data_IF_570169315046
#
_entry.id   IF_570169315046
#
_cell.length_a   1.000
_cell.length_b   1.000
_cell.length_c   1.000
_cell.angle_alpha   90.00
_cell.angle_beta   90.00
_cell.angle_gamma   90.00
#
_symmetry.space_group_name_H-M   'P 1'
#
loop_
_entity.id
_entity.type
_entity.pdbx_description
1 polymer ?
#
# COMPACT_ATOMS: atom_id res chain seq x y z
N UNK A 1 26.62 2.65 10.61
CA UNK A 1 25.04 2.26 10.45
C UNK A 1 24.79 3.45 9.81
N UNK A 2 23.32 3.67 9.40
CA UNK A 2 22.74 4.86 8.82
C UNK A 2 21.68 5.25 10.10
N UNK A 3 21.65 6.49 10.98
CA UNK A 3 21.10 6.98 11.75
C UNK A 3 19.47 6.89 11.41
N UNK A 4 18.51 6.31 11.12
CA UNK A 4 17.01 6.38 11.14
C UNK A 4 16.27 5.61 12.14
N UNK A 5 15.27 6.31 12.23
CA UNK A 5 14.21 5.52 12.83
C UNK A 5 13.62 4.31 12.49
N UNK A 6 13.03 3.77 12.75
CA UNK A 6 12.85 1.70 12.56
C UNK A 6 14.17 1.36 12.60
N UNK A 7 13.55 -0.49 11.92
CA UNK A 7 14.59 -1.53 12.12
C UNK A 7 14.57 -2.18 11.38
N UNK A 8 13.02 -1.97 10.48
CA UNK A 8 13.23 -2.69 9.36
C UNK A 8 12.83 -2.01 8.02
N UNK A 9 13.23 -2.41 6.65
CA UNK A 9 13.24 -2.06 5.64
C UNK A 9 11.22 -2.68 5.29
N UNK A 10 10.83 -1.92 4.25
CA UNK A 10 9.25 -2.42 3.77
C UNK A 10 9.74 -2.19 2.22
N UNK A 11 8.56 -2.94 1.66
CA UNK A 11 8.62 -2.38 -0.16
C UNK A 11 7.11 -1.65 -0.18
N UNK A 12 6.97 -1.30 -1.79
CA UNK A 12 8.70 -1.74 -2.72
C UNK A 12 9.60 -0.46 -2.24
N UNK A 13 10.32 -0.66 -2.37
CA UNK A 13 11.63 0.57 -3.00
C UNK A 13 11.33 1.50 -4.25
N UNK A 14 11.71 2.67 -4.33
CA UNK A 14 11.04 3.12 -5.16
C UNK A 14 12.09 4.78 -5.18
N UNK A 15 12.09 5.59 -6.09
CA UNK A 15 12.98 6.58 -6.53
C UNK A 15 11.85 7.98 -5.88
N UNK A 16 11.65 8.07 -4.70
CA UNK A 16 11.13 9.45 -3.97
C UNK A 16 11.38 10.61 -4.07
N UNK A 17 12.94 10.95 -4.56
CA UNK A 17 13.21 12.26 -4.53
C UNK A 17 13.81 12.54 -5.98
N UNK A 18 13.68 11.22 -6.98
CA UNK A 18 13.56 11.96 -8.53
C UNK A 18 15.39 11.42 -9.05
N UNK A 19 15.94 10.97 -8.47
CA UNK A 19 17.34 10.95 -8.32
C UNK A 19 17.97 9.71 -9.36
N UNK A 20 17.08 8.86 -9.36
CA UNK A 20 17.15 7.27 -10.24
C UNK A 20 17.93 6.83 -9.33
N UNK A 21 17.83 6.48 -8.23
CA UNK A 21 18.17 5.52 -7.36
C UNK A 21 16.68 5.11 -6.24
N UNK A 22 16.28 3.64 -6.37
CA UNK A 22 15.66 3.59 -5.64
C UNK A 22 16.04 3.74 -3.99
N UNK A 23 14.82 4.44 -3.18
CA UNK A 23 15.02 4.92 -2.07
C UNK A 23 14.13 3.67 -1.02
N UNK A 24 14.41 3.29 0.33
CA UNK A 24 13.93 2.55 1.21
C UNK A 24 13.09 3.03 2.28
N UNK A 25 12.00 2.37 2.44
CA UNK A 25 10.98 2.66 3.72
C UNK A 25 11.70 1.98 4.79
N UNK A 26 12.22 2.53 5.85
CA UNK A 26 12.09 2.06 6.96
C UNK A 26 11.52 2.19 8.54
N UNK A 27 10.87 1.38 8.76
CA UNK A 27 9.73 1.45 9.43
C UNK A 27 10.31 0.26 10.98
N UNK A 28 8.95 0.76 11.81
CA UNK A 28 9.61 0.06 13.17
C UNK A 28 8.78 -1.19 12.40
N UNK A 29 9.19 -2.56 12.73
CA UNK A 29 8.66 -3.68 12.75
C UNK A 29 8.10 -4.04 13.38
N UNK A 30 7.42 -3.81 14.89
CA UNK A 30 6.71 -4.63 15.92
C UNK A 30 6.32 -3.33 16.54
N UNK A 31 4.73 -3.39 16.90
CA UNK A 31 4.23 -2.26 17.41
C UNK A 31 3.74 -0.57 16.40
N UNK A 32 3.56 0.61 17.19
CA UNK A 32 3.59 1.80 16.66
C UNK A 32 5.00 2.50 17.03
N UNK A 33 5.96 2.87 15.63
CA UNK A 33 7.23 3.88 15.85
C UNK A 33 7.10 4.77 15.00
N UNK A 34 7.92 5.79 14.72
CA UNK A 34 8.42 6.56 13.87
C UNK A 34 9.14 5.62 12.28
N UNK A 35 8.92 6.07 11.32
CA UNK A 35 9.40 5.27 9.65
C UNK A 35 10.53 6.69 9.01
N UNK A 36 11.25 6.03 8.47
CA UNK A 36 11.80 7.29 7.99
C UNK A 36 11.66 6.28 5.77
N UNK A 37 12.03 7.67 5.41
CA UNK A 37 12.59 7.45 3.75
C UNK A 37 13.98 7.20 3.80
N UNK A 38 14.57 5.94 4.11
CA UNK A 38 16.46 5.88 3.60
C UNK A 38 16.90 6.41 2.21
N UNK A 39 17.50 7.56 1.43
CA UNK A 39 17.55 7.89 0.26
C UNK A 39 18.76 6.77 -0.15
N UNK A 40 18.54 6.68 -1.35
CA UNK A 40 19.76 5.88 -2.28
C UNK A 40 20.45 6.33 -3.09
N UNK A 41 21.28 5.82 -3.73
CA UNK A 41 22.50 6.51 -4.46
C UNK A 41 22.95 5.97 -4.79
N UNK A 42 24.62 6.15 -5.58
CA UNK A 42 25.22 5.24 -6.46
C UNK A 42 26.21 3.96 -5.52
N UNK A 43 25.99 4.57 -4.05
CA UNK A 43 26.50 3.46 -3.00
C UNK A 43 25.56 2.97 -2.36
N UNK A 44 24.53 2.96 -2.58
CA UNK A 44 22.67 2.50 -1.78
C UNK A 44 22.80 3.49 -0.82
N UNK A 45 21.57 2.79 0.26
CA UNK A 45 20.78 4.14 0.29
C UNK A 45 21.45 4.47 2.02
N UNK A 46 22.09 5.44 2.26
CA UNK A 46 23.25 5.78 3.01
C UNK A 46 22.64 7.34 3.85
N UNK A 47 21.76 7.81 3.25
CA UNK A 47 21.50 9.23 3.72
C UNK A 47 19.62 8.82 4.20
N UNK A 48 19.69 9.95 5.44
CA UNK A 48 17.58 9.42 6.41
C UNK A 48 17.40 10.76 5.36
N UNK A 49 16.41 10.48 4.52
CA UNK A 49 15.88 11.58 3.66
C UNK A 49 14.96 12.51 4.89
N UNK A 50 13.59 11.70 5.13
CA UNK A 50 12.69 12.11 5.45
C UNK A 50 11.79 11.56 6.99
N UNK A 51 11.90 11.71 7.67
CA UNK A 51 11.09 11.12 9.03
C UNK A 51 9.34 11.43 8.83
N UNK A 52 8.92 10.27 9.03
CA UNK A 52 7.33 9.89 9.23
C UNK A 52 6.79 10.07 10.21
N UNK A 53 5.42 10.34 10.49
CA UNK A 53 4.78 10.14 11.82
C UNK A 53 5.02 8.44 12.59
N UNK A 54 4.50 8.66 13.52
CA UNK A 54 4.67 6.83 14.01
C UNK A 54 3.73 6.51 13.64
N UNK A 55 3.40 5.23 13.46
CA UNK A 55 2.71 4.87 12.95
C UNK A 55 3.26 2.66 13.24
N UNK A 56 2.25 1.80 12.05
CA UNK A 56 2.17 0.55 12.05
C UNK A 56 3.04 0.17 10.96
N UNK A 57 2.22 0.94 9.87
CA UNK A 57 2.99 0.31 8.64
C UNK A 57 2.72 1.83 7.48
N UNK A 58 3.52 1.50 6.13
CA UNK A 58 3.79 2.42 5.40
C UNK A 58 3.03 2.21 3.77
N UNK A 59 2.48 2.61 3.34
CA UNK A 59 2.87 2.65 1.66
C UNK A 59 2.95 3.86 1.39
N UNK A 60 3.74 3.63 -0.38
CA UNK A 60 4.19 5.05 -1.01
C UNK A 60 2.99 5.35 -2.55
N UNK A 61 2.70 6.40 -2.96
CA UNK A 61 1.95 5.93 -3.95
C UNK A 61 1.83 7.52 -4.20
N UNK A 62 1.33 7.66 -5.75
CA UNK A 62 0.57 9.17 -6.00
C UNK A 62 -0.46 9.72 -5.75
N UNK A 63 -0.89 10.04 -4.41
CA UNK A 63 -2.01 10.10 -3.93
C UNK A 63 -2.91 11.37 -4.22
N UNK A 64 -2.24 12.46 -5.37
CA UNK A 64 -3.06 13.23 -5.80
C UNK A 64 -2.70 15.09 -5.23
N UNK A 65 -1.95 14.97 -4.47
CA UNK A 65 -1.31 16.54 -4.12
C UNK A 65 0.00 17.15 -4.87
N UNK A 66 0.53 16.40 -5.58
CA UNK A 66 1.50 16.80 -6.43
C UNK A 66 1.43 16.05 -7.70
N UNK A 67 2.40 16.76 -8.97
CA UNK A 67 2.12 16.19 -10.15
C UNK A 67 2.96 15.26 -10.56
N UNK A 68 3.90 15.10 -9.50
CA UNK A 68 5.22 13.85 -10.08
C UNK A 68 5.40 13.37 -8.95
N UNK A 69 5.88 14.00 -7.80
CA UNK A 69 6.33 12.83 -6.27
C UNK A 69 5.50 12.24 -5.84
N UNK A 70 6.42 11.08 -4.78
CA UNK A 70 5.88 10.08 -4.24
C UNK A 70 4.96 10.50 -2.79
N UNK A 71 4.10 9.96 -2.50
CA UNK A 71 3.10 10.74 -1.06
C UNK A 71 3.83 9.35 0.01
N UNK A 72 3.03 9.48 1.20
CA UNK A 72 3.21 8.03 1.97
C UNK A 72 1.99 8.58 2.87
N UNK A 73 1.50 7.28 2.86
CA UNK A 73 0.52 7.03 3.72
C UNK A 73 0.87 6.36 4.97
N UNK A 74 0.69 6.96 6.15
CA UNK A 74 1.00 5.98 7.88
C UNK A 74 -0.05 5.27 8.27
N UNK A 75 -0.21 3.77 8.45
CA UNK A 75 -1.35 3.57 8.97
C UNK A 75 -1.10 4.00 10.63
N UNK A 76 -2.43 3.65 11.36
CA UNK A 76 -2.45 3.81 12.44
C UNK A 76 -3.82 2.99 12.88
N UNK A 77 -3.53 2.96 14.67
CA UNK A 77 -4.87 2.17 14.90
C UNK A 77 -6.26 3.32 14.60
N UNK A 78 -6.08 4.80 14.90
CA UNK A 78 -6.80 5.48 14.86
C UNK A 78 -7.38 5.95 13.39
N UNK A 79 -6.33 5.46 12.64
CA UNK A 79 -6.88 6.30 11.23
C UNK A 79 -5.29 6.26 10.23
N UNK A 80 -4.95 7.05 9.25
CA UNK A 80 -4.70 6.96 8.06
C UNK A 80 -3.55 8.48 8.20
N UNK A 81 -2.74 8.73 8.57
CA UNK A 81 -1.63 10.07 8.24
C UNK A 81 -1.33 10.27 6.67
N UNK A 82 -1.42 11.45 6.91
CA UNK A 82 -0.65 11.29 4.66
C UNK A 82 0.34 12.24 5.09
N UNK A 83 1.42 12.44 3.91
CA UNK A 83 2.60 13.39 3.85
C UNK A 83 2.40 13.34 2.11
N UNK A 84 2.44 14.65 1.91
CA UNK A 84 2.56 14.66 0.21
C UNK A 84 3.91 15.30 -0.31
N UNK A 85 4.30 15.05 -1.46
CA UNK A 85 5.48 15.68 -1.91
C UNK A 85 6.20 15.16 -1.53
N UNK A 86 6.93 13.93 -0.85
CA UNK A 86 8.43 13.49 -0.48
C UNK A 86 9.46 13.87 -1.64
N UNK A 87 10.23 13.90 -1.06
CA UNK A 87 10.84 13.80 0.77
C UNK A 87 10.29 15.36 1.35
N UNK A 88 10.34 16.23 0.27
CA UNK A 88 9.95 17.86 0.96
C UNK A 88 9.07 17.58 2.29
N UNK A 89 7.94 16.93 1.79
CA UNK A 89 6.69 16.60 2.69
C UNK A 89 5.95 17.76 3.62
N UNK A 90 5.77 19.03 3.04
CA UNK A 90 5.46 19.72 3.60
C UNK A 90 3.66 20.13 3.87
N UNK A 91 3.08 19.16 2.75
CA UNK A 91 1.71 19.02 2.74
C UNK A 91 1.02 17.93 3.67
N UNK A 92 0.01 17.79 4.29
CA UNK A 92 0.11 16.62 5.51
C UNK A 92 -1.45 16.63 5.17
N UNK A 93 -1.89 15.63 5.10
CA UNK A 93 -3.43 15.01 5.88
C UNK A 93 -3.87 13.76 6.60
N UNK A 94 -4.92 13.35 6.92
CA UNK A 94 -5.41 12.23 7.79
C UNK A 94 -6.71 11.97 7.41
N UNK A 95 -7.00 10.76 7.15
CA UNK A 95 -8.13 10.06 7.36
C UNK A 95 -8.50 9.14 8.32
N UNK A 96 -10.10 9.65 8.88
CA UNK A 96 -10.59 8.46 9.55
C UNK A 96 -11.01 7.14 9.19
N UNK A 97 -10.06 6.55 8.65
CA UNK A 97 -9.90 5.14 8.04
C UNK A 97 -9.06 4.75 8.93
N UNK A 98 -9.08 3.29 9.74
CA UNK A 98 -8.49 3.03 10.79
C UNK A 98 -7.95 1.15 9.52
N UNK A 99 -6.45 1.50 9.60
CA UNK A 99 -5.85 0.44 8.83
C UNK A 99 -4.57 0.25 8.76
N UNK A 100 -3.90 -1.25 9.40
CA UNK A 100 -2.75 -1.53 9.94
C UNK A 100 -1.60 -1.91 8.99
N UNK A 101 -2.19 -2.38 7.82
CA UNK A 101 -1.74 -2.79 6.73
C UNK A 101 -2.28 -1.98 5.57
N UNK A 102 -1.26 -1.52 4.97
CA UNK A 102 -1.66 -0.31 3.69
C UNK A 102 -0.59 -1.18 2.49
N UNK A 103 -1.10 -0.89 0.94
CA UNK A 103 -0.85 -0.91 -0.13
C UNK A 103 -1.40 0.15 -1.03
N UNK A 104 -0.65 0.55 -1.74
CA UNK A 104 -0.72 1.27 -3.16
C UNK A 104 -0.65 0.82 -4.48
N UNK A 105 -1.76 1.35 -5.18
CA UNK A 105 -1.25 1.27 -7.07
C UNK A 105 -2.66 1.63 -7.13
N UNK A 106 -2.31 2.21 -8.90
CA UNK A 106 -3.71 2.58 -9.77
C UNK A 106 -4.34 1.70 -10.30
N UNK A 107 -5.42 1.24 -9.47
CA UNK A 107 -6.27 0.26 -10.24
C UNK A 107 -7.55 0.90 -10.64
N UNK A 108 -7.55 1.96 -11.11
CA UNK A 108 -8.49 2.86 -12.27
C UNK A 108 -8.07 3.34 -13.82
N UNK A 109 -6.37 3.49 -12.80
CA UNK A 109 -5.64 3.95 -14.45
C UNK A 109 -5.70 5.17 -14.80
N UNK A 110 -5.63 6.11 -13.22
CA UNK A 110 -5.95 7.92 -13.96
C UNK A 110 -4.56 8.53 -13.29
N UNK A 111 -3.78 7.96 -13.31
CA UNK A 111 -2.55 7.62 -12.65
C UNK A 111 -2.47 8.34 -11.51
N UNK A 112 -2.99 8.24 -10.28
CA UNK A 112 -3.34 8.59 -9.05
C UNK A 112 -3.54 7.07 -8.64
N UNK A 113 -2.58 6.79 -7.78
CA UNK A 113 -2.77 5.42 -6.68
C UNK A 113 -3.26 5.41 -5.66
N UNK A 114 -4.50 4.89 -5.81
CA UNK A 114 -5.92 4.38 -4.77
C UNK A 114 -4.72 3.39 -3.25
N UNK A 115 -5.33 3.60 -2.52
CA UNK A 115 -4.97 3.11 -1.07
C UNK A 115 -5.72 1.64 -1.02
N UNK A 116 -4.96 0.85 -0.49
CA UNK A 116 -5.53 -0.47 -0.14
C UNK A 116 -5.61 -0.38 1.54
N UNK A 117 -6.66 -0.42 2.57
CA UNK A 117 -6.70 -0.65 4.03
C UNK A 117 -7.20 -1.95 4.61
N UNK A 118 -6.24 -2.57 5.51
CA UNK A 118 -6.66 -3.84 5.66
C UNK A 118 -6.54 -3.44 7.02
N UNK A 119 -7.90 -3.77 7.82
CA UNK A 119 -8.38 -3.69 8.96
C UNK A 119 -9.89 -5.07 9.66
N UNK A 120 -10.78 -4.06 9.96
CA UNK A 120 -12.16 -5.33 9.88
C UNK A 120 -12.57 -5.25 8.47
N UNK A 121 -12.16 -4.51 7.59
CA UNK A 121 -12.82 -4.86 6.38
C UNK A 121 -11.42 -4.01 5.39
N UNK A 122 -11.49 -5.08 4.44
CA UNK A 122 -10.67 -4.43 3.17
C UNK A 122 -11.07 -3.71 2.25
N UNK A 123 -10.27 -2.33 2.41
CA UNK A 123 -10.76 -1.14 1.29
C UNK A 123 -10.24 -0.80 0.41
N UNK A 124 -10.62 -0.37 -0.34
CA UNK A 124 -9.38 0.62 -1.43
C UNK A 124 -10.52 1.70 -1.46
N UNK A 125 -9.39 3.28 -1.32
CA UNK A 125 -9.70 4.55 -0.66
C UNK A 125 -9.37 4.85 -2.50
N UNK A 126 -10.12 5.75 -2.62
CA UNK A 126 -9.98 6.59 -4.37
C UNK A 126 -8.74 7.87 -4.30
N UNK A 127 -7.75 7.47 -5.02
CA UNK A 127 -6.68 9.00 -5.30
C UNK A 127 -7.42 9.90 -6.11
N UNK A 128 -7.43 11.10 -5.65
CA UNK A 128 -7.55 12.39 -6.76
C UNK A 128 -6.88 13.02 -6.84
N UNK A 129 -7.16 13.87 -7.46
CA UNK A 129 -6.24 15.98 -7.29
C UNK A 129 -6.29 16.43 -6.38
N UNK A 130 -6.89 16.25 -4.90
CA UNK A 130 -7.02 16.89 -3.98
C UNK A 130 -6.55 15.89 -2.65
N UNK A 131 -5.70 14.86 -2.81
CA UNK A 131 -5.43 13.85 -2.17
C UNK A 131 -6.25 12.59 -2.28
N UNK A 132 -5.78 11.67 -1.51
CA UNK A 132 -6.77 10.42 -1.04
C UNK A 132 -8.35 10.89 -0.22
N UNK A 133 -9.19 9.83 -0.97
CA UNK A 133 -10.67 10.08 -0.24
C UNK A 133 -10.84 9.31 0.00
N UNK A 134 -12.27 9.25 1.15
CA UNK A 134 -12.89 8.20 1.99
C UNK A 134 -14.56 8.12 0.85
N UNK A 135 -14.95 9.12 0.06
CA UNK A 135 -16.27 9.06 -0.85
C UNK A 135 -15.68 8.12 -1.83
N UNK A 136 -16.73 7.19 -2.15
CA UNK A 136 -16.43 6.49 -3.13
C UNK A 136 -15.61 5.14 -3.30
N UNK A 137 -15.57 5.13 -1.94
CA UNK A 137 -14.39 4.10 -1.78
C UNK A 137 -15.27 2.97 -1.78
N UNK A 138 -14.40 1.63 -2.05
CA UNK A 138 -14.83 0.66 -1.86
C UNK A 138 -14.37 -0.78 -1.37
N UNK A 139 -15.12 -1.74 -0.86
CA UNK A 139 -15.27 -2.76 0.35
C UNK A 139 -15.03 -3.46 -0.47
N UNK A 140 -13.55 -4.73 -0.42
CA UNK A 140 -13.62 -5.72 -1.32
C UNK A 140 -14.47 -7.01 -0.53
N UNK A 141 -15.01 -7.66 -0.75
CA UNK A 141 -15.49 -9.02 -0.59
C UNK A 141 -15.13 -10.67 -1.06
N UNK A 142 -14.46 -10.73 -0.46
CA UNK A 142 -13.62 -11.94 -0.36
C UNK A 142 -14.49 -13.55 -0.40
N UNK A 143 -14.74 -14.49 -1.34
CA UNK A 143 -15.63 -15.06 -1.22
C UNK A 143 -15.60 -16.14 -0.12
N UNK A 144 -14.66 -16.31 0.28
CA UNK A 144 -14.41 -16.76 1.60
C UNK A 144 -14.41 -16.31 3.24
N UNK A 145 -14.89 -16.97 3.68
CA UNK A 145 -15.34 -15.86 5.16
C UNK A 145 -14.26 -16.51 5.85
N UNK A 146 -13.09 -16.11 6.37
CA UNK A 146 -12.23 -15.96 7.18
C UNK A 146 -11.20 -14.46 7.02
N UNK A 147 -10.02 -14.13 8.04
CA UNK A 147 -8.99 -13.82 7.91
C UNK A 147 -8.32 -13.32 6.62
N UNK A 148 -9.36 -11.94 5.82
CA UNK A 148 -8.44 -11.62 5.09
C UNK A 148 -7.18 -10.77 4.49
N UNK A 149 -6.05 -10.66 4.32
CA UNK A 149 -5.22 -9.94 4.26
C UNK A 149 -4.66 -9.43 2.36
N UNK A 150 -4.48 -8.38 2.25
CA UNK A 150 -3.49 -8.46 0.99
C UNK A 150 -2.04 -8.77 0.84
N UNK A 151 -2.22 -9.59 -0.41
CA UNK A 151 -0.22 -10.37 -0.48
C UNK A 151 0.33 -9.59 -1.30
N UNK A 152 -0.58 -8.68 -2.57
CA UNK A 152 0.06 -7.79 -3.26
C UNK A 152 -0.52 -7.21 -4.34
N UNK A 153 -0.29 -5.84 -4.73
CA UNK A 153 -0.43 -5.22 -6.05
C UNK A 153 0.05 -5.09 -7.18
N UNK A 154 -0.19 -4.65 -8.57
CA UNK A 154 0.31 -4.94 -9.45
C UNK A 154 -0.53 -5.34 -10.65
N UNK A 155 -0.18 -4.90 -11.77
CA UNK A 155 -0.54 -5.34 -13.17
C UNK A 155 -0.65 -6.67 -13.38
N UNK A 156 -1.03 -7.88 -13.70
CA UNK A 156 -0.82 -9.00 -13.68
C UNK A 156 -1.16 -9.52 -14.81
N UNK A 157 -2.46 -8.70 -16.09
CA UNK A 157 -2.86 -8.78 -17.12
C UNK A 157 -2.67 -8.07 -17.76
N UNK A 158 -1.71 -6.93 -17.60
CA UNK A 158 -0.98 -6.14 -18.66
C UNK A 158 -2.10 -5.02 -19.23
N UNK A 159 -3.44 -5.08 -18.59
CA UNK A 159 -4.20 -4.07 -19.11
C UNK A 159 -3.66 -2.46 -18.69
N UNK A 160 -2.87 -1.97 -18.06
CA UNK A 160 -2.42 -0.68 -17.91
C UNK A 160 -3.10 -0.53 -16.65
N UNK A 161 -3.58 -1.60 -15.52
CA UNK A 161 -4.30 -1.30 -14.10
C UNK A 161 -3.47 -2.00 -12.88
N UNK A 162 -3.56 -1.38 -12.11
CA UNK A 162 -3.27 -2.80 -11.09
C UNK A 162 -4.38 -3.49 -10.91
N UNK A 163 -3.81 -5.08 -10.28
CA UNK A 163 -4.44 -5.57 -9.68
C UNK A 163 -4.51 -5.73 -8.19
N UNK A 164 -5.93 -6.77 -7.75
CA UNK A 164 -5.22 -7.06 -5.89
C UNK A 164 -5.23 -8.34 -5.78
N UNK A 165 -4.29 -8.66 -5.18
CA UNK A 165 -4.53 -10.36 -4.75
C UNK A 165 -4.55 -10.27 -3.27
N UNK A 166 -5.49 -10.90 -2.78
CA UNK A 166 -5.65 -11.11 -1.65
C UNK A 166 -5.73 -12.49 -1.22
N UNK A 167 -4.89 -13.00 0.22
CA UNK A 167 -5.48 -14.06 1.03
C UNK A 167 -6.56 -13.97 1.94
N UNK A 168 -7.62 -14.90 1.91
CA UNK A 168 -8.52 -15.37 3.07
C UNK A 168 -7.70 -16.74 3.74
N UNK A 169 -7.59 -16.24 5.30
CA UNK A 169 -6.86 -17.69 6.15
C UNK A 169 -8.26 -18.32 6.50
N UNK A 170 -8.85 -19.40 5.64
CA UNK A 170 -9.96 -20.13 6.07
C UNK A 170 -9.39 -21.82 7.28
N UNK A 171 -8.11 -21.97 7.12
CA UNK A 171 -7.58 -22.95 7.91
C UNK A 171 -5.71 -23.33 7.55
N UNK A 172 -5.47 -24.07 8.29
CA UNK A 172 -4.21 -24.21 8.24
C UNK A 172 -3.39 -24.55 6.78
N UNK A 173 -4.56 -25.10 6.25
CA UNK A 173 -3.98 -25.84 4.30
C UNK A 173 -5.08 -25.41 3.79
N UNK A 174 -6.35 -24.32 3.90
CA UNK A 174 -7.13 -24.15 2.85
C UNK A 174 -7.07 -22.82 2.51
N UNK A 175 -6.20 -21.70 2.52
CA UNK A 175 -6.51 -20.74 2.16
C UNK A 175 -7.01 -20.51 1.05
N UNK A 176 -7.73 -19.12 0.92
CA UNK A 176 -7.84 -19.33 -0.74
C UNK A 176 -7.23 -17.65 -1.06
N UNK A 177 -6.65 -17.53 -2.65
CA UNK A 177 -6.31 -16.65 -2.83
C UNK A 177 -7.47 -16.24 -3.84
N UNK A 178 -7.31 -15.17 -4.05
CA UNK A 178 -8.34 -14.69 -5.24
C UNK A 178 -7.44 -13.48 -5.49
N UNK A 179 -7.84 -13.02 -7.08
CA UNK A 179 -6.90 -11.84 -7.83
C UNK A 179 -8.70 -11.27 -7.85
N UNK A 180 -7.82 -9.52 -8.02
CA UNK A 180 -9.38 -8.63 -8.25
C UNK A 180 -8.78 -7.53 -9.07
N UNK A 181 -9.09 -7.94 -10.71
CA UNK A 181 -9.00 -6.99 -11.91
C UNK A 181 -8.85 -5.78 -11.11
N UNK A 182 -8.30 -4.87 -11.38
CA UNK A 182 -8.42 -2.81 -11.59
C UNK A 182 -9.33 -2.72 -12.54
N UNK A 183 -10.16 -1.71 -12.52
CA UNK A 183 -11.37 -1.20 -12.68
C UNK A 183 -11.26 0.21 -13.21
N UNK A 184 -11.50 0.87 -13.66
CA UNK A 184 -12.03 2.30 -14.30
C UNK A 184 -13.05 2.48 -13.61
N UNK A 185 -13.93 2.08 -13.13
CA UNK A 185 -15.00 2.47 -12.34
C UNK A 185 -15.17 0.92 -11.52
N UNK A 186 -15.03 1.78 -10.12
CA UNK A 186 -15.35 0.89 -8.61
C UNK A 186 -13.86 0.52 -8.42
N UNK A 187 -13.39 1.00 -8.77
CA UNK A 187 -11.57 0.69 -8.81
C UNK A 187 -10.89 -0.69 -8.57
N UNK A 188 -12.07 -1.71 -8.59
CA UNK A 188 -11.33 -3.51 -8.30
C UNK A 188 -12.41 -3.75 -8.87
N UNK A 189 -12.71 -5.13 -9.54
CA UNK A 189 -13.91 -5.75 -9.61
C UNK A 189 -14.61 -6.31 -8.37
N UNK A 190 -15.99 -6.56 -8.87
CA UNK A 190 -16.62 -7.02 -7.21
C UNK A 190 -16.48 -8.33 -7.29
N UNK A 191 -16.10 -9.22 -8.51
CA UNK A 191 -15.62 -11.08 -7.97
C UNK A 191 -14.23 -11.06 -8.92
N UNK A 192 -13.73 -12.24 -7.98
CA UNK A 192 -11.95 -12.31 -8.58
C UNK A 192 -12.19 -13.03 -10.12
N UNK A 193 -10.96 -12.65 -10.95
CA UNK A 193 -11.13 -13.14 -12.25
C UNK A 193 -10.15 -14.66 -11.84
N UNK A 194 -9.40 -14.77 -10.67
CA UNK A 194 -8.59 -16.04 -10.32
C UNK A 194 -9.15 -16.02 -9.08
N UNK A 195 -9.41 -17.48 -8.62
CA UNK A 195 -9.18 -18.55 -7.39
C UNK A 195 -8.73 -19.39 -7.14
N UNK A 196 -7.99 -19.87 -6.17
CA UNK A 196 -7.18 -21.23 -6.23
C UNK A 196 -7.26 -21.20 -4.44
N UNK A 197 -7.11 -22.70 -4.02
CA UNK A 197 -6.60 -23.30 -2.57
C UNK A 197 -5.18 -23.54 -2.75
N UNK A 198 -4.87 -22.92 -1.14
CA UNK A 198 -3.34 -23.13 -1.19
C UNK A 198 -3.15 -25.02 -1.32
N UNK A 199 -4.22 -25.77 -0.29
CA UNK A 199 -4.53 -26.93 -0.73
C UNK A 199 -4.13 -27.67 -1.96
N UNK A 200 -4.22 -27.50 -3.14
CA UNK A 200 -4.09 -27.61 -4.66
C UNK A 200 -2.54 -27.70 -4.66
N UNK A 201 -1.51 -26.82 -3.60
CA UNK A 201 0.05 -27.51 -4.41
C UNK A 201 0.38 -28.41 -2.65
N UNK A 202 -0.59 -29.05 -2.34
CA UNK A 202 -0.02 -30.15 -1.13
C UNK A 202 0.27 -31.39 -1.81
N UNK A 203 -1.01 -31.55 -2.23
CA UNK A 203 -0.32 -33.03 -3.12
C UNK A 203 -0.36 -33.41 -4.33
N UNK A 204 1.31 -33.56 -4.06
CA UNK A 204 2.29 -34.29 -4.64
C UNK A 204 2.82 -35.72 -4.39
#
# INVERSE_FOLDING_TARGET
>A
PIQSPGNAPTGPAADVDGDGYDDLVVRTAEGTGKSAVVLGGPTGPTRTGVTLPAGIDVALGTFGKGKSALDAAIGTMGGTSLRYDLPAATARGTLSTPGSVLDAADFDGDGLSELVTSGTQLRVLHGRTAGLATTGMVTVRPPAQGTTRVVTVGDFDGDGRADLVVRTYVGETKDTVAVYPGTKKGLVAAEPSVRFSSSEFLAR
#
